data_IF_529938067232
#
_entry.id   IF_529938067232
#
_cell.length_a   1.000
_cell.length_b   1.000
_cell.length_c   1.000
_cell.angle_alpha   90.00
_cell.angle_beta   90.00
_cell.angle_gamma   90.00
#
_symmetry.space_group_name_H-M   'P 1'
#
loop_
_entity.id
_entity.type
_entity.pdbx_description
1 polymer ?
#
# COMPACT_ATOMS: atom_id res chain seq x y z
N UNK A 1 8.72 10.60 16.68
CA UNK A 1 7.98 9.86 17.61
C UNK A 1 6.76 9.35 16.69
N UNK A 2 5.86 8.23 17.14
CA UNK A 2 4.88 7.54 16.36
C UNK A 2 3.90 8.68 16.57
N UNK A 3 3.39 9.01 15.06
CA UNK A 3 2.25 10.01 14.89
C UNK A 3 1.09 8.64 14.38
N UNK A 4 1.42 7.69 13.67
CA UNK A 4 0.42 6.81 13.23
C UNK A 4 0.13 5.43 13.74
N UNK A 5 -0.91 4.73 14.39
CA UNK A 5 -0.52 3.38 14.90
C UNK A 5 -1.91 2.78 14.26
N UNK A 6 -1.64 1.33 13.54
CA UNK A 6 -2.60 0.52 13.05
C UNK A 6 -2.58 -0.65 14.15
N UNK A 7 -3.67 -1.14 14.64
CA UNK A 7 -4.13 -1.52 15.60
C UNK A 7 -5.32 -2.96 15.41
N UNK A 8 -4.78 -3.92 16.09
CA UNK A 8 -5.70 -5.29 16.31
C UNK A 8 -5.16 -6.19 15.20
N UNK A 9 -4.71 -5.72 13.88
CA UNK A 9 -5.03 -6.51 12.95
C UNK A 9 -4.10 -8.27 12.90
N UNK A 10 -3.86 -8.96 11.86
CA UNK A 10 -3.61 -10.32 11.53
C UNK A 10 -2.29 -9.50 10.29
N UNK A 11 -1.12 -9.15 11.42
CA UNK A 11 0.18 -8.46 10.38
C UNK A 11 1.04 -9.63 9.38
N UNK A 12 1.23 -9.69 8.64
CA UNK A 12 1.76 -11.03 7.83
C UNK A 12 3.34 -9.90 7.16
N UNK A 13 4.66 -10.39 7.67
CA UNK A 13 5.60 -9.81 7.70
C UNK A 13 6.19 -11.66 7.10
N UNK A 14 7.14 -11.29 6.37
CA UNK A 14 8.58 -12.23 5.93
C UNK A 14 8.86 -13.70 6.97
N UNK A 15 8.28 -13.16 8.10
CA UNK A 15 9.04 -14.29 9.00
C UNK A 15 7.47 -14.63 9.85
N UNK A 16 6.15 -14.30 9.40
CA UNK A 16 5.32 -14.95 9.81
C UNK A 16 4.33 -14.14 9.98
N UNK A 17 2.98 -14.81 10.69
CA UNK A 17 1.50 -14.10 10.46
C UNK A 17 1.20 -14.09 11.89
N UNK A 18 0.96 -12.84 13.07
CA UNK A 18 0.36 -12.72 13.85
C UNK A 18 -0.12 -11.55 14.24
N UNK A 19 -0.58 -11.58 15.75
CA UNK A 19 -1.73 -10.27 16.14
C UNK A 19 -0.43 -9.37 16.72
N UNK A 20 -0.35 -8.06 15.83
CA UNK A 20 0.49 -7.01 15.99
C UNK A 20 -0.19 -5.56 16.07
N UNK A 21 0.23 -4.80 16.74
CA UNK A 21 0.16 -3.16 16.24
C UNK A 21 1.29 -2.67 15.37
N UNK A 22 1.40 -1.69 14.50
CA UNK A 22 2.11 -1.44 13.26
C UNK A 22 2.03 0.29 13.91
N UNK A 23 3.68 0.68 14.97
CA UNK A 23 3.88 2.31 14.85
C UNK A 23 4.24 3.40 13.50
N UNK A 24 3.98 3.90 12.64
CA UNK A 24 4.91 4.78 11.92
C UNK A 24 4.89 6.48 12.90
N UNK A 25 6.26 6.58 11.64
CA UNK A 25 6.96 8.20 12.46
C UNK A 25 6.90 8.56 11.03
N UNK A 26 6.21 9.77 10.33
CA UNK A 26 6.07 10.49 9.41
C UNK A 26 5.34 9.12 8.21
N UNK A 27 6.38 8.81 7.32
CA UNK A 27 6.22 7.88 6.24
C UNK A 27 6.59 6.46 6.24
N UNK A 28 7.37 5.99 7.63
CA UNK A 28 8.10 5.08 7.99
C UNK A 28 7.12 4.16 9.01
N UNK A 29 7.49 2.93 8.51
CA UNK A 29 7.16 1.90 9.44
C UNK A 29 8.67 2.03 10.54
N UNK A 30 7.73 2.52 12.05
CA UNK A 30 9.39 2.52 13.04
C UNK A 30 9.19 1.47 13.82
N UNK A 31 8.71 0.79 13.96
CA UNK A 31 8.18 -0.41 15.02
C UNK A 31 6.86 -1.37 14.82
N UNK A 32 6.78 -2.68 14.79
CA UNK A 32 6.37 -3.41 14.86
C UNK A 32 6.01 -3.94 16.82
N UNK A 33 5.21 -3.88 16.72
CA UNK A 33 4.71 -4.28 18.57
C UNK A 33 3.61 -5.39 18.35
N UNK A 34 4.40 -6.17 19.89
CA UNK A 34 2.34 -6.68 20.20
C UNK A 34 1.06 -6.01 20.87
N UNK A 35 0.09 -6.53 21.16
CA UNK A 35 -0.99 -4.95 20.99
C UNK A 35 -0.54 -4.57 22.21
N UNK A 36 -0.91 -3.33 22.25
CA UNK A 36 -1.34 -2.40 23.42
C UNK A 36 -0.38 -1.80 23.98
N UNK A 37 0.96 -2.06 22.83
CA UNK A 37 2.41 -1.56 23.67
C UNK A 37 2.53 -0.11 22.94
N UNK A 38 1.83 0.23 22.23
CA UNK A 38 1.99 1.70 21.05
C UNK A 38 1.08 2.46 21.83
N UNK A 39 1.38 3.88 21.99
CA UNK A 39 0.70 4.85 22.45
C UNK A 39 -0.48 5.07 21.73
N UNK A 40 -1.66 5.23 22.56
CA UNK A 40 -3.30 5.74 21.94
C UNK A 40 -3.48 7.20 22.13
N UNK A 41 -2.76 7.57 22.92
CA UNK A 41 -3.62 9.63 23.18
C UNK A 41 -2.63 10.10 22.26
N UNK A 42 -3.57 11.02 21.32
CA UNK A 42 -2.57 12.09 20.65
C UNK A 42 -2.13 11.98 19.17
N UNK A 43 -1.74 10.21 18.91
CA UNK A 43 -1.92 9.99 17.85
C UNK A 43 -3.36 9.69 16.94
N UNK A 44 -2.94 9.49 15.22
CA UNK A 44 -3.76 8.76 14.50
C UNK A 44 -3.93 7.32 14.65
N UNK A 45 -5.22 6.62 15.20
CA UNK A 45 -4.93 5.49 14.79
C UNK A 45 -6.03 4.96 13.58
N UNK A 46 -5.81 3.72 13.18
CA UNK A 46 -6.81 2.98 12.39
C UNK A 46 -6.49 1.90 13.07
N UNK A 47 -8.17 1.12 13.18
CA UNK A 47 -8.52 0.29 13.55
C UNK A 47 -8.73 -0.97 12.86
N UNK A 48 -7.73 -1.96 12.92
CA UNK A 48 -7.79 -3.03 11.49
C UNK A 48 -8.25 -4.71 12.06
N UNK A 49 -8.64 -4.30 13.49
CA UNK A 49 -9.69 -5.70 14.30
C UNK A 49 -10.45 -7.02 13.26
N UNK A 50 -10.01 -7.77 13.03
CA UNK A 50 -10.41 -8.79 12.20
C UNK A 50 -9.77 -8.56 10.77
N UNK A 51 -9.08 -7.43 10.47
CA UNK A 51 -8.29 -7.47 8.81
C UNK A 51 -7.21 -8.24 9.23
N UNK A 52 -7.14 -8.31 7.60
CA UNK A 52 -5.37 -8.20 7.56
C UNK A 52 -4.68 -7.33 7.19
N UNK A 53 -3.69 -7.36 7.85
CA UNK A 53 -2.66 -6.05 7.58
C UNK A 53 -1.37 -6.43 6.72
N UNK A 54 -0.92 -6.09 5.17
CA UNK A 54 0.02 -6.60 4.27
C UNK A 54 0.72 -5.72 3.86
N UNK A 55 2.05 -5.85 3.45
CA UNK A 55 2.95 -5.10 2.75
C UNK A 55 1.66 -4.64 1.47
N UNK A 56 2.17 -3.18 1.05
CA UNK A 56 1.27 -3.17 -0.51
C UNK A 56 2.18 -4.01 -1.30
N UNK A 57 1.54 -4.30 -1.97
CA UNK A 57 1.66 -5.22 -3.26
C UNK A 57 2.37 -4.10 -4.29
N UNK A 58 3.94 -4.84 -5.00
CA UNK A 58 4.60 -4.87 -5.75
C UNK A 58 4.37 -5.50 -7.43
N UNK A 59 4.05 -4.41 -8.16
CA UNK A 59 3.76 -4.98 -9.33
C UNK A 59 4.86 -4.33 -10.32
N UNK A 60 5.54 -5.12 -10.73
CA UNK A 60 7.36 -5.09 -11.54
C UNK A 60 7.22 -5.18 -12.75
N UNK A 61 6.05 -5.71 -13.49
CA UNK A 61 5.73 -5.36 -14.98
C UNK A 61 4.01 -5.18 -15.27
N UNK A 62 4.25 -3.76 -15.16
CA UNK A 62 3.51 -2.61 -15.99
C UNK A 62 3.60 -2.03 -16.88
N UNK A 63 2.51 -1.76 -18.25
CA UNK A 63 2.47 -1.42 -19.02
C UNK A 63 1.89 -0.04 -19.14
N UNK A 64 2.32 0.83 -18.36
CA UNK A 64 1.70 1.88 -17.94
C UNK A 64 1.66 3.34 -18.88
N UNK A 65 1.94 3.36 -20.00
CA UNK A 65 2.07 3.83 -21.57
C UNK A 65 2.39 2.89 -22.21
N UNK A 66 1.07 2.17 -23.06
CA UNK A 66 1.43 1.32 -24.46
C UNK A 66 2.37 2.34 -25.23
N UNK A 67 1.39 2.96 -25.49
CA UNK A 67 2.12 4.09 -26.53
C UNK A 67 3.25 4.59 -26.95
N UNK A 68 4.04 4.31 -25.82
CA UNK A 68 5.56 4.22 -26.01
C UNK A 68 6.48 3.79 -27.08
N UNK A 69 6.26 2.78 -27.90
CA UNK A 69 6.41 2.37 -28.91
C UNK A 69 6.19 2.95 -29.78
N UNK A 70 6.84 3.46 -31.24
CA UNK A 70 6.80 4.32 -32.21
C UNK A 70 5.90 3.87 -32.88
N UNK A 71 4.45 4.41 -33.61
CA UNK A 71 4.04 4.12 -34.83
C UNK A 71 2.89 3.25 -33.92
N UNK A 72 2.72 3.45 -32.42
CA UNK A 72 1.57 2.68 -31.80
C UNK A 72 -0.06 3.17 -31.98
N UNK A 73 0.45 4.82 -31.34
CA UNK A 73 -0.71 5.42 -31.52
C UNK A 73 -1.28 5.59 -33.09
N UNK A 74 -1.00 5.25 -33.66
CA UNK A 74 -1.63 5.73 -35.77
C UNK A 74 -2.13 3.90 -35.56
N UNK A 75 -1.75 3.37 -34.91
CA UNK A 75 -2.16 1.73 -34.90
C UNK A 75 -3.19 1.32 -34.41
N UNK A 76 -3.59 2.03 -33.32
CA UNK A 76 -4.59 1.59 -32.19
C UNK A 76 -5.23 2.87 -32.39
N UNK A 77 -6.00 3.70 -32.78
CA UNK A 77 -6.68 4.90 -33.07
C UNK A 77 -7.96 4.73 -32.19
N UNK A 78 -8.15 5.64 -31.25
CA UNK A 78 -9.59 5.05 -30.17
C UNK A 78 -9.06 4.25 -29.14
N UNK A 79 -8.22 3.70 -28.93
CA UNK A 79 -7.69 2.55 -27.57
C UNK A 79 -7.53 3.80 -26.64
N UNK A 80 -8.45 3.80 -25.30
CA UNK A 80 -7.98 4.15 -24.23
C UNK A 80 -6.53 3.96 -23.75
N UNK A 81 -5.63 5.04 -23.55
CA UNK A 81 -4.59 4.71 -23.11
C UNK A 81 -4.23 5.56 -21.46
N UNK A 82 -4.03 4.55 -20.72
CA UNK A 82 -3.64 5.83 -19.21
C UNK A 82 -2.14 5.30 -19.10
N UNK A 83 -2.01 6.49 -18.79
CA UNK A 83 -0.95 7.22 -18.33
C UNK A 83 -0.75 6.65 -16.85
N UNK A 84 0.94 7.12 -16.59
CA UNK A 84 1.34 6.39 -15.41
C UNK A 84 0.23 6.76 -14.74
N UNK A 85 0.12 8.21 -14.19
CA UNK A 85 -0.70 8.31 -12.95
C UNK A 85 -2.36 7.62 -12.65
N UNK A 86 -2.51 7.36 -14.15
CA UNK A 86 -4.04 6.43 -13.92
C UNK A 86 -3.87 5.46 -13.78
N UNK A 87 -2.87 4.71 -14.10
CA UNK A 87 -2.45 3.38 -14.14
C UNK A 87 -1.87 3.32 -12.55
N UNK A 88 -1.13 4.51 -11.85
CA UNK A 88 -1.02 4.04 -10.27
C UNK A 88 -2.17 4.09 -9.78
N UNK A 89 -3.16 5.24 -9.82
CA UNK A 89 -4.25 5.45 -9.16
C UNK A 89 -5.44 4.21 -9.34
N UNK A 90 -4.99 3.02 -9.93
CA UNK A 90 -5.75 1.53 -10.41
C UNK A 90 -5.35 0.46 -9.61
N UNK A 91 -3.57 0.91 -9.52
CA UNK A 91 -3.17 -0.43 -8.24
C UNK A 91 -3.62 0.29 -6.80
N UNK A 92 -3.38 1.70 -6.35
CA UNK A 92 -3.97 1.68 -5.17
C UNK A 92 -5.18 1.12 -4.80
N UNK A 93 -5.98 1.39 -5.51
CA UNK A 93 -7.53 0.57 -5.39
C UNK A 93 -7.56 -1.29 -5.25
N UNK A 94 -6.43 -1.89 -6.02
CA UNK A 94 -5.75 -2.74 -5.71
C UNK A 94 -5.44 -3.40 -4.72
N UNK A 95 -4.54 -2.43 -4.11
CA UNK A 95 -3.36 -2.69 -2.57
C UNK A 95 -2.15 -2.38 -3.16
N UNK A 96 -1.82 -2.49 -4.47
CA UNK A 96 -0.26 -2.31 -4.80
C UNK A 96 -0.18 -0.88 -4.93
N UNK A 97 1.66 -0.57 -4.18
CA UNK A 97 1.59 0.55 -4.10
C UNK A 97 3.21 0.76 -4.31
#
# INVERSE_FOLDING_TARGET
MIDTVIKGGTVVTPAGVGQWDIGLEGEKIAVVAMPGLLPSEGVRTIEAAGKIVLPGGVEAHAHAAANVQEGLRELVPGTPNAGPAVHSLGAIWGGTT
#
